data_IF_862590217091
#
_entry.id   IF_862590217091
#
_cell.length_a   1.000
_cell.length_b   1.000
_cell.length_c   1.000
_cell.angle_alpha   90.00
_cell.angle_beta   90.00
_cell.angle_gamma   90.00
#
_symmetry.space_group_name_H-M   'P 1'
#
loop_
_entity.id
_entity.type
_entity.pdbx_description
1 polymer ?
#
# COMPACT_ATOMS: atom_id res chain seq x y z
N UNK A 1 -4.81 -4.06 20.42
CA UNK A 1 -5.28 -3.72 19.77
C UNK A 1 -4.89 -3.59 18.16
N UNK A 2 -5.62 -3.85 17.25
CA UNK A 2 -4.48 -3.72 15.69
C UNK A 2 -4.46 -2.99 14.99
N UNK A 3 -3.38 -2.23 14.62
CA UNK A 3 -3.78 -0.69 14.36
C UNK A 3 -3.57 -1.08 13.08
N UNK A 4 -4.51 -0.80 11.93
CA UNK A 4 -5.10 -0.97 10.66
C UNK A 4 -3.61 -0.54 9.37
N UNK A 5 -2.43 -0.05 10.17
CA UNK A 5 -1.31 0.63 9.60
C UNK A 5 -0.40 -0.65 9.74
N UNK A 6 -0.52 -1.78 10.61
CA UNK A 6 0.07 -2.55 11.21
C UNK A 6 -0.56 -3.43 10.29
N UNK A 7 -1.31 -3.87 9.60
CA UNK A 7 -2.02 -4.60 8.57
C UNK A 7 -1.70 -4.68 7.01
N UNK A 8 -1.35 -2.99 7.06
CA UNK A 8 -1.08 -2.82 5.33
C UNK A 8 0.77 -2.99 5.63
N UNK A 9 1.24 -2.62 6.63
CA UNK A 9 2.63 -3.72 6.93
C UNK A 9 2.53 -5.09 6.49
N UNK A 10 2.01 -5.61 7.18
CA UNK A 10 1.94 -7.45 7.00
C UNK A 10 1.39 -7.92 5.45
N UNK A 11 0.55 -7.25 4.98
CA UNK A 11 -0.12 -7.25 3.47
C UNK A 11 0.63 -6.89 2.43
N UNK A 12 1.96 -5.62 2.93
CA UNK A 12 2.71 -5.44 2.02
C UNK A 12 4.10 -6.49 2.47
N UNK A 13 4.29 -6.57 3.06
CA UNK A 13 5.27 -8.06 3.30
C UNK A 13 5.25 -9.54 2.52
N UNK A 14 3.38 -9.67 2.41
CA UNK A 14 2.74 -10.36 1.48
C UNK A 14 2.84 -10.59 0.29
N UNK A 15 3.38 -9.45 -0.03
CA UNK A 15 3.03 -9.24 -1.45
C UNK A 15 1.44 -9.06 -2.08
N UNK A 16 0.44 -8.89 -1.25
CA UNK A 16 -0.44 -8.83 -1.36
C UNK A 16 -1.29 -7.40 -1.46
N UNK A 17 -0.74 -6.58 -2.56
CA UNK A 17 -0.95 -5.38 -3.05
C UNK A 17 -2.13 -4.57 -3.17
N UNK A 18 -2.84 -5.25 -3.70
CA UNK A 18 -4.61 -5.13 -3.68
C UNK A 18 -5.35 -5.03 -2.64
N UNK A 19 -4.79 -5.78 -1.72
CA UNK A 19 -5.76 -5.59 -0.15
C UNK A 19 -5.18 -4.52 0.44
N UNK A 20 -3.69 -4.21 0.24
CA UNK A 20 -2.90 -3.20 1.15
C UNK A 20 -3.37 -2.04 0.31
N UNK A 21 -3.55 -1.51 -0.80
CA UNK A 21 -4.03 -0.45 -1.36
C UNK A 21 -5.47 -0.34 -0.83
N UNK A 22 -6.09 -1.19 -0.82
CA UNK A 22 -7.77 -1.49 -0.22
C UNK A 22 -8.24 -0.73 0.94
N UNK A 23 -6.79 -0.76 2.16
CA UNK A 23 -7.04 0.03 3.17
C UNK A 23 -6.43 1.21 3.25
N UNK A 24 -5.32 1.51 2.78
CA UNK A 24 -4.14 2.90 2.45
C UNK A 24 -5.00 3.53 1.54
N UNK A 25 -5.83 3.79 1.05
CA UNK A 25 -6.08 5.05 0.13
C UNK A 25 -7.36 5.52 0.89
N UNK A 26 -7.73 5.14 2.53
CA UNK A 26 -8.56 5.75 3.06
C UNK A 26 -7.45 6.64 4.15
N UNK A 27 -6.33 6.26 4.52
CA UNK A 27 -5.46 6.92 5.16
C UNK A 27 -5.28 8.65 4.83
N UNK A 28 -5.07 8.79 5.97
CA UNK A 28 -4.88 10.37 5.80
C UNK A 28 -3.68 11.36 6.54
N UNK A 29 -3.16 10.78 7.73
CA UNK A 29 -2.44 10.89 8.47
C UNK A 29 -1.05 9.97 8.21
N UNK A 30 -0.02 10.92 8.31
CA UNK A 30 1.42 10.80 8.00
C UNK A 30 1.88 10.52 5.99
N UNK A 31 1.01 10.79 5.19
CA UNK A 31 1.14 10.58 3.97
C UNK A 31 0.46 11.96 3.36
N UNK A 32 1.01 12.43 2.35
CA UNK A 32 0.33 13.32 1.17
C UNK A 32 -0.48 13.07 0.46
N UNK A 33 -1.21 14.26 0.42
CA UNK A 33 -2.60 14.01 -0.59
C UNK A 33 -2.21 13.20 -1.98
N UNK A 34 -0.90 13.60 -2.97
CA UNK A 34 -0.43 13.17 -4.00
C UNK A 34 0.14 11.66 -3.68
N UNK A 35 0.35 10.72 -3.12
CA UNK A 35 0.43 9.86 -2.37
C UNK A 35 -0.61 9.54 -2.14
N UNK A 36 -1.26 9.59 -1.56
CA UNK A 36 -3.38 9.03 -1.41
C UNK A 36 -3.45 9.04 -2.71
N UNK A 37 -3.61 10.24 -3.32
CA UNK A 37 -4.27 10.12 -4.66
C UNK A 37 -3.40 8.72 -6.06
N UNK A 38 -2.13 8.44 -5.88
CA UNK A 38 -1.63 7.39 -6.82
C UNK A 38 -1.77 6.27 -5.71
N UNK A 39 -1.56 5.50 -4.62
CA UNK A 39 -2.45 5.06 -4.11
C UNK A 39 -3.89 4.52 -4.38
N UNK A 40 -4.99 5.55 -4.41
CA UNK A 40 -6.16 5.47 -5.01
C UNK A 40 -6.39 4.79 -5.92
N UNK A 41 -5.61 5.95 -6.92
CA UNK A 41 -5.31 5.54 -8.86
C UNK A 41 -5.12 4.00 -8.86
N UNK A 42 -3.98 3.93 -8.36
CA UNK A 42 -3.53 1.95 -8.26
C UNK A 42 -4.04 0.98 -8.08
N UNK A 43 -5.31 1.40 -6.98
CA UNK A 43 -6.45 0.52 -6.69
C UNK A 43 -7.51 0.50 -7.46
N UNK A 44 -8.29 1.53 -7.88
CA UNK A 44 -9.15 1.83 -9.12
C UNK A 44 -8.47 1.49 -10.39
N UNK A 45 -7.43 1.10 -10.74
CA UNK A 45 -6.72 0.90 -11.87
C UNK A 45 -6.84 -1.01 -12.21
N UNK A 46 -6.66 -1.83 -10.48
CA UNK A 46 -6.76 -2.86 -10.54
C UNK A 46 -8.12 -3.35 -10.28
N UNK A 47 -9.62 -2.77 -10.04
CA UNK A 47 -10.67 -2.69 -9.97
C UNK A 47 -11.35 -2.52 -10.96
N UNK A 48 -11.01 -1.39 -11.77
CA UNK A 48 -11.72 -0.87 -12.57
C UNK A 48 -11.10 -0.59 -13.74
N UNK A 49 -10.35 -1.55 -14.63
CA UNK A 49 -9.74 -1.93 -15.31
C UNK A 49 -9.94 -1.67 -16.67
N UNK A 50 -10.70 -2.08 -17.11
CA UNK A 50 -11.45 -1.54 -18.66
C UNK A 50 -11.99 -0.08 -18.70
N UNK A 51 -12.42 0.60 -18.11
CA UNK A 51 -12.60 1.76 -17.91
C UNK A 51 -10.76 2.57 -18.13
N UNK A 52 -9.94 2.57 -17.41
CA UNK A 52 -8.44 3.22 -17.36
C UNK A 52 -8.23 2.92 -19.10
N UNK A 53 -8.36 1.26 -19.40
CA UNK A 53 -7.92 1.22 -20.59
C UNK A 53 -8.96 1.93 -21.61
N UNK A 54 -10.22 2.44 -21.83
CA UNK A 54 -10.90 2.76 -22.50
C UNK A 54 -10.69 4.15 -22.76
N UNK A 55 -9.60 4.73 -21.56
CA UNK A 55 -9.36 6.64 -22.01
C UNK A 55 -7.87 6.42 -22.43
N UNK A 56 -7.10 5.27 -22.36
CA UNK A 56 -5.59 4.89 -23.27
C UNK A 56 -4.84 5.48 -22.12
N UNK A 57 -5.28 4.87 -20.69
CA UNK A 57 -4.08 5.57 -19.32
C UNK A 57 -3.18 4.15 -19.58
N UNK A 58 -1.93 4.40 -19.16
CA UNK A 58 -1.17 2.69 -19.11
C UNK A 58 -1.26 2.16 -17.44
N UNK A 59 -2.31 1.29 -17.37
CA UNK A 59 -2.75 1.17 -16.10
C UNK A 59 -1.47 0.22 -15.23
N UNK A 60 -0.54 -0.41 -16.01
CA UNK A 60 0.60 -1.07 -15.66
C UNK A 60 1.35 -0.06 -14.71
N UNK A 61 2.02 0.83 -15.24
CA UNK A 61 2.69 1.88 -15.06
C UNK A 61 1.67 2.66 -13.58
N UNK A 62 0.41 3.00 -14.00
CA UNK A 62 -0.53 3.76 -12.85
C UNK A 62 -0.42 2.81 -11.50
N UNK A 63 -0.50 1.31 -11.39
CA UNK A 63 0.02 0.25 -10.73
C UNK A 63 1.37 0.59 -10.37
N UNK A 64 2.28 0.67 -10.93
CA UNK A 64 3.38 0.28 -10.59
C UNK A 64 3.27 1.63 -9.57
N UNK A 65 3.78 2.65 -9.86
CA UNK A 65 3.67 4.05 -9.11
C UNK A 65 3.00 3.75 -8.17
N UNK A 66 1.80 3.32 -7.67
CA UNK A 66 0.59 3.53 -6.34
C UNK A 66 1.48 2.06 -5.97
N UNK A 67 1.91 0.94 -6.04
CA UNK A 67 2.36 -0.02 -5.06
C UNK A 67 3.56 0.59 -4.45
N UNK A 68 5.14 1.03 -5.27
CA UNK A 68 6.28 1.79 -5.34
C UNK A 68 5.94 3.13 -4.24
N UNK A 69 5.04 3.58 -4.28
CA UNK A 69 4.51 4.37 -3.01
C UNK A 69 3.77 3.70 -2.24
N UNK A 70 3.07 3.12 -1.99
CA UNK A 70 3.07 1.76 -1.05
C UNK A 70 4.04 1.43 -0.17
N UNK A 71 4.69 1.03 -0.99
CA UNK A 71 6.19 -0.02 -0.55
C UNK A 71 7.19 1.15 0.40
N UNK A 72 7.32 2.49 -0.82
CA UNK A 72 8.41 3.59 0.47
C UNK A 72 7.34 4.02 1.49
N UNK A 73 6.56 3.88 2.00
CA UNK A 73 5.78 4.65 2.92
C UNK A 73 5.27 3.47 4.25
N UNK A 74 5.32 1.69 3.87
CA UNK A 74 4.66 0.83 4.71
C UNK A 74 6.09 -0.50 4.44
N UNK A 75 6.23 -0.42 3.49
CA UNK A 75 7.76 -1.47 3.25
C UNK A 75 8.87 -1.17 3.90
N UNK A 76 9.15 -0.19 4.40
CA UNK A 76 10.95 -0.51 5.31
C UNK A 76 10.95 -1.02 6.83
N UNK A 77 9.71 -1.62 7.47
CA UNK A 77 10.07 -2.05 8.47
C UNK A 77 9.83 -3.38 8.35
N UNK A 78 9.76 -3.84 7.03
CA UNK A 78 10.04 -5.43 6.98
C UNK A 78 11.53 -5.90 6.94
N UNK A 79 12.29 -5.22 7.15
CA UNK A 79 13.87 -5.26 7.17
C UNK A 79 14.22 -4.98 8.57
N UNK A 80 13.43 -4.59 9.72
CA UNK A 80 13.35 -4.25 10.82
C UNK A 80 12.82 -5.49 11.49
N UNK A 81 11.70 -5.84 11.64
CA UNK A 81 10.61 -6.57 12.57
C UNK A 81 11.48 -7.70 12.62
N UNK A 82 12.44 -8.49 12.40
CA UNK A 82 13.05 -9.22 12.82
C UNK A 82 14.23 -8.95 14.22
N UNK A 83 13.99 -7.78 14.43
CA UNK A 83 15.10 -7.91 16.48
C UNK A 83 14.19 -7.28 17.30
N UNK A 84 12.68 -7.25 17.53
CA UNK A 84 12.06 -6.65 17.95
C UNK A 84 10.99 -7.41 18.94
N UNK A 85 10.94 -9.03 18.66
CA UNK A 85 10.53 -10.20 19.32
C UNK A 85 10.48 -10.45 20.48
N UNK A 86 12.02 -9.87 21.21
CA UNK A 86 12.59 -10.62 21.91
C UNK A 86 13.20 -9.88 23.10
N UNK A 87 12.10 -9.00 23.60
CA UNK A 87 12.56 -8.34 25.07
C UNK A 87 11.18 -7.62 25.52
N UNK A 88 10.14 -8.53 25.77
CA UNK A 88 9.40 -8.59 26.70
C UNK A 88 8.20 -9.62 27.81
N UNK A 89 8.85 -10.73 27.93
CA UNK A 89 8.55 -11.45 29.34
C UNK A 89 9.21 -10.87 29.93
N UNK A 90 8.84 -10.04 31.25
CA UNK A 90 9.62 -10.37 32.64
C UNK A 90 9.61 -12.42 33.43
#
# INVERSE_FOLDING_TARGET
>A
MVRKSDAVRSLVAQKQYKQALRIAKDFRLGITAEQSLRMKKAYECMVHERFYLSLGEDIEARIAEGIETLVSIYGKESLNNGKVVHKQIQ
#
